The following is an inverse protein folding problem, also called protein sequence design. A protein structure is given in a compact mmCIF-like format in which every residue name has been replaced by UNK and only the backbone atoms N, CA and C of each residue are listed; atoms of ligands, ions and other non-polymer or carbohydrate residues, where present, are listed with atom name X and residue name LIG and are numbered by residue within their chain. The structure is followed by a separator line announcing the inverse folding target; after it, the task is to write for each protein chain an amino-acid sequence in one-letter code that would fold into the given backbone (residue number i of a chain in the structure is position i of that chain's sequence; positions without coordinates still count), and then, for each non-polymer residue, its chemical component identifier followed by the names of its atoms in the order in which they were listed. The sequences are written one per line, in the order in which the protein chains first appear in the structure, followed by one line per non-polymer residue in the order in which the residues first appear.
data_IF_604940524495
#
_entry.id   IF_604940524495
#
_cell.length_a   1.000
_cell.length_b   1.000
_cell.length_c   1.000
_cell.angle_alpha   90.00
_cell.angle_beta   90.00
_cell.angle_gamma   90.00
#
_symmetry.space_group_name_H-M   'P 1'
#
loop_
_entity.id
_entity.type
_entity.pdbx_description
1 polymer ?
#
# COMPACT_ATOMS: atom_id res chain seq x y z
N UNK A 1 41.40 -15.98 50.07
CA UNK A 1 40.41 -15.97 48.40
C UNK A 1 41.17 -16.39 46.99
N UNK A 2 40.58 -17.67 46.65
CA UNK A 2 39.28 -18.17 46.18
C UNK A 2 39.26 -17.10 44.51
N UNK A 3 39.08 -17.99 43.62
CA UNK A 3 40.61 -17.74 42.51
C UNK A 3 39.68 -17.15 41.00
N UNK A 4 40.88 -16.83 39.91
CA UNK A 4 41.03 -16.60 38.36
C UNK A 4 40.07 -17.94 38.39
N UNK A 5 38.94 -18.08 36.88
CA UNK A 5 38.35 -19.10 36.20
C UNK A 5 37.92 -17.91 34.84
N UNK A 6 38.14 -17.73 33.87
CA UNK A 6 38.54 -18.92 32.85
C UNK A 6 37.93 -18.58 31.51
N UNK A 7 38.57 -18.92 30.77
CA UNK A 7 37.72 -19.40 29.19
C UNK A 7 38.81 -20.19 28.32
N UNK A 8 38.40 -21.66 28.13
CA UNK A 8 39.30 -22.64 27.51
C UNK A 8 38.17 -22.57 25.83
N UNK A 9 38.53 -22.26 25.07
CA UNK A 9 38.07 -22.42 23.40
C UNK A 9 38.26 -24.11 23.41
N UNK A 10 37.05 -24.68 23.41
CA UNK A 10 37.15 -26.56 22.97
C UNK A 10 36.77 -26.13 21.48
N UNK A 11 37.39 -26.87 20.21
CA UNK A 11 37.35 -27.25 19.09
C UNK A 11 36.53 -29.02 19.32
N UNK A 12 35.45 -29.09 18.72
CA UNK A 12 34.44 -30.51 18.54
C UNK A 12 34.51 -30.63 17.12
N UNK A 13 35.33 -31.72 16.68
CA UNK A 13 35.10 -32.30 15.33
C UNK A 13 34.15 -33.05 14.99
N UNK A 14 33.50 -32.89 13.58
CA UNK A 14 32.55 -33.58 12.76
C UNK A 14 32.75 -34.60 12.46
N UNK A 15 31.90 -35.65 12.71
CA UNK A 15 32.01 -37.30 12.18
C UNK A 15 30.90 -37.08 10.98
N UNK A 16 31.38 -37.57 9.93
CA UNK A 16 31.04 -38.01 8.65
C UNK A 16 31.19 -39.32 8.88
N UNK A 17 29.89 -40.18 8.63
CA UNK A 17 29.57 -41.25 8.19
C UNK A 17 28.94 -41.78 6.93
N UNK A 18 29.45 -42.10 5.90
CA UNK A 18 29.14 -43.05 4.66
C UNK A 18 28.95 -44.56 4.66
N UNK A 19 28.52 -45.04 4.35
CA UNK A 19 28.52 -46.51 3.90
C UNK A 19 28.15 -46.80 3.15
N UNK A 20 28.41 -47.33 1.68
CA UNK A 20 27.32 -47.97 0.58
C UNK A 20 26.89 -49.57 1.00
N UNK A 21 25.83 -49.90 0.27
CA UNK A 21 26.09 -51.46 -0.51
C UNK A 21 25.65 -52.47 -0.36
N UNK A 22 24.11 -53.01 -0.06
CA UNK A 22 24.16 -54.22 -1.34
C UNK A 22 22.81 -54.58 -1.84
N UNK A 23 22.62 -55.18 -3.08
CA UNK A 23 21.18 -55.35 -3.37
C UNK A 23 20.79 -56.52 -3.24
N UNK A 24 19.25 -56.92 -3.42
CA UNK A 24 18.76 -58.01 -3.80
C UNK A 24 17.71 -57.80 -4.23
N UNK A 25 17.38 -58.21 -6.08
CA UNK A 25 16.12 -58.39 -6.74
C UNK A 25 15.77 -59.79 -6.02
N UNK A 26 14.72 -59.57 -5.93
CA UNK A 26 13.92 -61.21 -6.84
C UNK A 26 12.48 -60.74 -7.69
N UNK A 27 12.58 -60.89 -8.53
CA UNK A 27 11.38 -60.98 -9.58
C UNK A 27 10.34 -61.63 -8.67
N UNK A 28 8.60 -61.75 -8.96
CA UNK A 28 7.80 -61.88 -8.67
C UNK A 28 6.49 -61.61 -9.33
N UNK A 29 6.40 -61.89 -10.88
CA UNK A 29 5.04 -62.26 -11.48
C UNK A 29 3.23 -62.60 -10.64
N UNK A 30 2.81 -62.14 -9.95
CA UNK A 30 1.09 -62.51 -10.64
C UNK A 30 -0.15 -62.19 -9.37
N UNK A 31 -0.88 -61.97 -10.10
CA UNK A 31 -2.34 -62.10 -9.70
C UNK A 31 -2.69 -61.16 -8.52
N UNK A 32 -4.13 -60.33 -9.07
CA UNK A 32 -5.20 -59.59 -8.31
C UNK A 32 -5.99 -60.24 -7.62
N UNK A 33 -6.15 -59.26 -6.18
CA UNK A 33 -7.54 -59.50 -5.87
C UNK A 33 -8.12 -57.93 -5.30
N UNK A 34 -9.61 -58.25 -5.08
CA UNK A 34 -10.27 -57.05 -4.98
C UNK A 34 -10.09 -56.63 -3.48
N UNK A 35 -10.10 -55.28 -3.44
CA UNK A 35 -10.24 -54.51 -2.23
C UNK A 35 -12.36 -54.86 -2.23
N UNK A 36 -12.29 -55.08 -0.65
CA UNK A 36 -14.11 -54.89 -0.08
C UNK A 36 -14.18 -53.67 -0.42
N UNK A 37 -15.35 -53.57 -0.57
CA UNK A 37 -16.19 -52.13 -0.64
C UNK A 37 -16.94 -51.30 0.40
N UNK A 38 -16.10 -51.83 2.11
CA UNK A 38 -16.19 -51.55 3.41
C UNK A 38 -14.91 -50.44 3.45
N UNK A 39 -13.96 -50.57 2.76
CA UNK A 39 -12.39 -49.25 2.41
C UNK A 39 -13.02 -48.02 1.90
N UNK A 40 -14.06 -48.11 1.40
CA UNK A 40 -14.66 -46.41 0.59
C UNK A 40 -15.26 -46.14 1.39
N UNK A 41 -15.65 -46.72 2.75
CA UNK A 41 -17.49 -45.97 3.13
C UNK A 41 -17.07 -45.25 4.20
N UNK A 42 -15.81 -44.86 4.57
CA UNK A 42 -14.90 -44.27 5.80
C UNK A 42 -14.31 -42.77 4.60
N UNK A 43 -14.48 -42.82 3.96
CA UNK A 43 -13.68 -41.67 2.60
C UNK A 43 -15.12 -40.71 2.32
N UNK A 44 -15.87 -41.08 2.65
CA UNK A 44 -17.28 -40.40 1.82
C UNK A 44 -17.86 -39.55 2.97
N UNK A 45 -17.60 -39.44 4.01
CA UNK A 45 -18.50 -38.60 5.33
C UNK A 45 -17.39 -37.28 5.47
N UNK A 46 -16.87 -37.18 4.79
CA UNK A 46 -16.27 -35.67 5.04
C UNK A 46 -17.01 -34.87 3.53
N UNK A 47 -18.30 -34.70 4.39
CA UNK A 47 -19.06 -33.41 3.68
C UNK A 47 -18.79 -31.99 4.13
N UNK A 48 -17.46 -32.06 3.40
CA UNK A 48 -16.97 -30.38 3.48
C UNK A 48 -18.16 -29.48 2.92
N UNK A 49 -18.98 -29.41 3.21
CA UNK A 49 -19.77 -28.00 3.08
C UNK A 49 -18.74 -26.90 2.25
N UNK A 50 -19.13 -26.99 0.53
CA UNK A 50 -17.88 -26.14 0.28
C UNK A 50 -18.85 -24.71 0.34
N UNK A 51 -18.69 -24.25 1.64
CA UNK A 51 -19.09 -22.72 2.26
C UNK A 51 -18.49 -22.19 0.83
N UNK A 52 -19.75 -21.77 0.28
CA UNK A 52 -19.42 -20.32 -0.85
C UNK A 52 -18.69 -19.48 -0.38
N UNK A 53 -17.61 -19.40 -0.37
CA UNK A 53 -16.43 -18.48 0.21
C UNK A 53 -16.81 -17.55 -0.40
N UNK A 54 -16.56 -16.15 0.04
CA UNK A 54 -17.45 -14.85 0.05
C UNK A 54 -15.97 -14.24 -1.43
N UNK A 55 -16.78 -13.23 -1.94
CA UNK A 55 -16.19 -12.92 -3.18
C UNK A 55 -14.39 -12.02 -2.29
N UNK A 56 -15.24 -11.52 -1.09
CA UNK A 56 -13.50 -10.80 -0.22
C UNK A 56 -12.74 -11.76 0.36
N UNK A 57 -13.17 -12.93 0.55
CA UNK A 57 -12.33 -13.40 1.16
C UNK A 57 -10.85 -13.52 1.25
N UNK A 58 -10.55 -13.93 -0.38
CA UNK A 58 -8.92 -14.23 -0.66
C UNK A 58 -8.73 -12.43 -0.42
N UNK A 59 -8.94 -11.63 -0.04
CA UNK A 59 -8.66 -9.93 0.30
C UNK A 59 -8.32 -10.09 2.13
N UNK A 60 -9.11 -11.06 2.36
CA UNK A 60 -8.61 -11.00 3.93
C UNK A 60 -7.95 -11.78 4.19
N UNK A 61 -7.92 -13.28 3.49
CA UNK A 61 -6.61 -14.06 3.73
C UNK A 61 -5.24 -13.41 3.54
N UNK A 62 -4.92 -12.34 2.58
CA UNK A 62 -3.80 -11.74 2.84
C UNK A 62 -3.55 -10.93 3.92
N UNK A 63 -4.87 -10.59 5.54
CA UNK A 63 -3.71 -10.17 6.17
C UNK A 63 -3.33 -10.91 7.20
N UNK A 64 -2.00 -10.37 7.79
CA UNK A 64 -1.24 -10.74 8.96
C UNK A 64 -1.43 -10.13 10.54
N UNK A 65 -1.39 -10.91 11.06
CA UNK A 65 -1.52 -12.20 11.43
C UNK A 65 -3.49 -12.09 11.64
N UNK A 66 -4.27 -13.57 11.34
CA UNK A 66 -5.45 -14.00 10.91
C UNK A 66 -6.29 -13.13 12.17
N UNK A 67 -6.05 -13.05 13.12
CA UNK A 67 -6.92 -12.30 14.51
C UNK A 67 -7.74 -11.32 13.93
N UNK A 68 -7.04 -10.20 12.44
CA UNK A 68 -7.61 -9.24 12.10
C UNK A 68 -8.28 -9.72 11.10
N UNK A 69 -8.21 -10.69 10.70
CA UNK A 69 -9.31 -10.69 9.08
C UNK A 69 -10.96 -11.38 9.38
N UNK A 70 -11.08 -11.54 10.45
CA UNK A 70 -12.46 -12.23 10.61
C UNK A 70 -12.83 -11.45 11.90
N UNK A 71 -14.19 -11.52 12.75
CA UNK A 71 -14.78 -10.75 13.60
C UNK A 71 -15.24 -11.31 14.91
N UNK A 72 -14.85 -12.85 14.63
CA UNK A 72 -14.94 -13.63 15.62
C UNK A 72 -14.17 -13.69 17.37
N UNK A 73 -14.96 -13.22 18.35
CA UNK A 73 -14.99 -13.34 19.53
C UNK A 73 -15.13 -11.74 19.74
N UNK A 74 -15.41 -10.39 18.75
CA UNK A 74 -15.58 -9.57 18.88
C UNK A 74 -16.77 -9.03 20.26
N UNK A 75 -17.01 -9.10 21.47
CA UNK A 75 -18.04 -9.05 22.16
C UNK A 75 -18.39 -7.43 22.18
N UNK A 76 -18.60 -6.70 21.17
CA UNK A 76 -19.41 -5.22 21.18
C UNK A 76 -21.06 -4.92 21.70
N UNK A 77 -21.18 -4.07 22.54
CA UNK A 77 -22.27 -3.61 22.90
C UNK A 77 -23.11 -3.01 22.20
N UNK A 78 -24.45 -3.15 22.20
CA UNK A 78 -25.65 -2.81 21.25
C UNK A 78 -25.52 -0.84 21.20
N UNK A 79 -25.46 -0.73 19.93
CA UNK A 79 -24.74 0.70 19.58
C UNK A 79 -23.97 1.36 19.82
N UNK A 80 -22.76 0.29 20.28
CA UNK A 80 -21.41 1.10 20.24
C UNK A 80 -21.00 1.78 18.80
N UNK A 81 -20.30 2.39 19.10
CA UNK A 81 -19.74 3.60 18.07
C UNK A 81 -18.14 3.15 18.06
N UNK A 82 -17.81 3.12 16.52
CA UNK A 82 -16.88 2.67 15.47
C UNK A 82 -16.58 3.95 14.64
N UNK A 83 -15.58 4.96 14.86
CA UNK A 83 -15.59 5.84 13.83
C UNK A 83 -14.22 6.01 12.82
N UNK A 84 -14.49 5.80 11.83
CA UNK A 84 -13.14 5.32 10.69
C UNK A 84 -13.15 6.76 10.02
N UNK A 85 -11.73 7.36 9.59
CA UNK A 85 -11.37 8.26 9.44
C UNK A 85 -10.59 8.02 8.11
N UNK A 86 -10.79 7.85 6.69
CA UNK A 86 -9.32 7.77 5.39
C UNK A 86 -9.20 9.41 5.62
N UNK A 87 -8.50 9.29 4.12
CA UNK A 87 -7.75 10.53 3.20
C UNK A 87 -8.87 11.25 2.51
N UNK A 88 -9.43 10.48 1.85
CA UNK A 88 -10.10 11.20 0.43
C UNK A 88 -11.74 10.44 0.16
N UNK A 89 -12.36 11.19 0.20
CA UNK A 89 -13.49 10.57 -0.71
C UNK A 89 -13.21 10.46 -2.35
N UNK A 90 -14.13 9.55 -2.65
CA UNK A 90 -14.81 9.87 -4.32
C UNK A 90 -12.97 9.25 -5.24
N UNK A 91 -12.31 8.30 -4.78
CA UNK A 91 -11.29 7.58 -5.39
C UNK A 91 -11.85 6.18 -5.02
N UNK A 92 -11.49 5.07 -6.25
CA UNK A 92 -11.30 4.05 -6.32
C UNK A 92 -10.56 3.02 -5.34
N UNK A 93 -9.56 3.68 -4.40
CA UNK A 93 -8.63 3.31 -3.29
C UNK A 93 -9.40 3.34 -1.83
N UNK A 94 -10.59 4.59 -1.78
CA UNK A 94 -10.75 5.01 -0.44
C UNK A 94 -12.23 4.27 -0.35
N UNK A 95 -12.89 4.05 -1.62
CA UNK A 95 -14.36 2.96 -1.73
C UNK A 95 -14.02 1.94 -1.60
N UNK A 96 -12.52 1.50 -2.04
CA UNK A 96 -12.40 -0.28 -0.94
C UNK A 96 -12.29 0.20 0.04
N UNK A 97 -11.61 0.71 0.61
CA UNK A 97 -11.37 1.02 2.22
C UNK A 97 -13.18 1.08 2.98
N UNK A 98 -13.48 1.49 2.24
CA UNK A 98 -15.24 2.10 2.73
C UNK A 98 -15.75 1.12 2.97
N UNK A 99 -15.55 0.05 1.20
CA UNK A 99 -16.57 -1.23 1.32
C UNK A 99 -15.81 -2.26 2.08
N UNK A 100 -14.33 -2.02 2.83
CA UNK A 100 -14.11 -2.94 3.93
C UNK A 100 -14.53 -2.76 5.45
N UNK A 101 -14.75 -1.35 5.80
CA UNK A 101 -15.55 -1.18 6.73
C UNK A 101 -16.76 -1.60 6.87
N UNK A 102 -17.76 -1.18 5.83
CA UNK A 102 -18.89 -1.38 5.92
C UNK A 102 -19.09 -3.10 5.54
N UNK A 103 -18.24 -3.89 5.28
CA UNK A 103 -18.13 -5.52 5.47
C UNK A 103 -18.28 -5.71 7.03
N UNK A 104 -16.95 -5.54 7.73
CA UNK A 104 -16.34 -5.64 9.36
C UNK A 104 -17.78 -5.34 10.03
N UNK A 105 -18.45 -4.05 9.90
CA UNK A 105 -19.77 -4.07 10.22
C UNK A 105 -20.72 -4.72 9.83
N UNK A 106 -20.87 -5.32 9.13
CA UNK A 106 -22.02 -6.27 8.88
C UNK A 106 -21.57 -7.63 9.63
N UNK A 107 -20.26 -8.29 8.96
CA UNK A 107 -19.74 -9.61 9.89
C UNK A 107 -20.08 -9.14 11.54
N UNK A 108 -19.95 -8.00 12.05
CA UNK A 108 -19.72 -7.82 13.58
C UNK A 108 -21.53 -7.92 14.36
N UNK A 109 -22.10 -7.50 13.12
CA UNK A 109 -23.77 -7.05 13.86
C UNK A 109 -24.49 -8.45 13.47
N UNK A 110 -23.95 -9.64 12.19
CA UNK A 110 -23.95 -10.94 12.36
C UNK A 110 -23.72 -11.57 13.20
N UNK A 111 -22.48 -11.61 13.73
CA UNK A 111 -21.85 -12.23 14.54
C UNK A 111 -22.66 -12.24 15.53
N UNK A 112 -22.72 -10.59 16.37
CA UNK A 112 -23.66 -10.64 17.89
C UNK A 112 -25.15 -10.71 17.20
N UNK A 113 -25.65 -10.85 16.44
CA UNK A 113 -27.01 -11.06 16.13
C UNK A 113 -28.02 -10.05 16.52
N UNK A 114 -27.27 -8.47 16.50
CA UNK A 114 -28.16 -7.19 16.64
C UNK A 114 -28.62 -6.64 14.88
N UNK A 115 -29.66 -6.10 15.65
CA UNK A 115 -30.21 -5.12 14.34
C UNK A 115 -30.75 -4.23 14.44
N UNK A 116 -31.68 -3.41 13.80
CA UNK A 116 -32.19 -2.34 13.91
C UNK A 116 -31.22 -1.13 14.69
N UNK A 117 -32.07 -0.47 15.91
CA UNK A 117 -30.92 0.45 16.86
C UNK A 117 -30.55 -0.60 17.40
N UNK A 118 -29.98 -1.50 17.52
CA UNK A 118 -29.25 -2.14 18.14
C UNK A 118 -27.89 -2.37 17.85
N UNK A 119 -27.84 -2.68 16.67
CA UNK A 119 -26.48 -2.28 16.07
C UNK A 119 -25.20 -1.67 16.32
N UNK A 120 -24.12 -2.36 16.34
CA UNK A 120 -23.00 -1.63 16.28
C UNK A 120 -23.10 -0.65 15.20
N UNK A 121 -22.40 0.32 15.02
CA UNK A 121 -22.81 1.69 14.52
C UNK A 121 -21.11 1.89 14.04
N UNK A 122 -20.95 1.83 12.73
CA UNK A 122 -19.68 1.85 11.97
C UNK A 122 -19.47 3.13 11.23
N UNK A 123 -19.14 4.15 11.49
CA UNK A 123 -18.72 4.92 10.55
C UNK A 123 -17.71 5.25 9.53
N UNK A 124 -17.28 5.44 8.19
CA UNK A 124 -16.46 5.88 7.53
C UNK A 124 -16.97 7.27 7.22
N UNK A 125 -15.83 8.09 7.39
CA UNK A 125 -15.77 9.80 7.03
C UNK A 125 -14.13 9.50 6.30
N UNK A 126 -13.88 11.18 5.50
CA UNK A 126 -13.15 11.51 5.00
C UNK A 126 -12.88 12.85 4.64
N UNK A 127 -11.92 13.40 4.34
CA UNK A 127 -11.81 15.14 3.59
C UNK A 127 -12.15 15.07 2.31
N UNK A 128 -12.69 16.03 1.30
CA UNK A 128 -12.98 15.94 -0.05
C UNK A 128 -11.55 15.72 -0.80
N UNK A 129 -10.49 16.40 -0.27
CA UNK A 129 -9.10 15.78 -0.95
C UNK A 129 -7.99 15.18 -0.25
N UNK A 130 -6.89 14.39 -0.32
CA UNK A 130 -6.12 13.63 0.27
C UNK A 130 -5.01 14.52 1.13
N UNK A 131 -4.77 15.63 0.85
CA UNK A 131 -3.77 16.59 1.29
C UNK A 131 -4.60 17.36 2.36
N UNK A 132 -5.80 17.99 2.94
CA UNK A 132 -6.18 18.32 3.51
C UNK A 132 -6.46 17.74 4.90
N UNK A 133 -5.35 18.61 5.70
CA UNK A 133 -4.94 18.29 7.13
C UNK A 133 -5.82 18.92 7.68
N UNK A 134 -6.09 20.16 7.51
CA UNK A 134 -7.20 20.99 8.39
C UNK A 134 -8.55 20.22 8.67
N UNK A 135 -9.47 20.00 7.81
CA UNK A 135 -10.20 19.24 7.21
C UNK A 135 -10.31 17.82 8.04
N UNK A 136 -9.56 16.75 7.92
CA UNK A 136 -9.05 15.76 8.73
C UNK A 136 -8.92 16.40 10.01
N UNK A 137 -8.58 17.32 10.73
CA UNK A 137 -8.69 17.35 12.19
C UNK A 137 -10.49 17.97 12.12
N UNK A 138 -10.25 18.92 11.93
CA UNK A 138 -12.32 18.57 12.01
C UNK A 138 -12.59 17.67 12.38
N UNK A 139 -12.82 16.88 11.47
CA UNK A 139 -13.12 15.36 11.14
C UNK A 139 -13.09 14.51 12.19
N UNK A 140 -11.84 14.64 13.00
CA UNK A 140 -11.70 13.91 14.03
C UNK A 140 -12.05 14.55 14.98
N UNK A 141 -12.20 16.07 15.61
CA UNK A 141 -12.84 17.02 16.39
C UNK A 141 -14.43 16.54 16.26
N UNK A 142 -14.95 16.53 15.39
CA UNK A 142 -16.51 16.18 15.61
C UNK A 142 -16.70 14.87 15.68
N UNK A 143 -16.11 13.64 15.55
CA UNK A 143 -15.71 11.98 15.89
C UNK A 143 -15.44 11.86 17.10
N UNK A 144 -14.73 12.84 17.65
CA UNK A 144 -14.49 12.37 19.32
C UNK A 144 -15.63 13.00 20.15
N UNK A 145 -16.27 13.85 19.97
CA UNK A 145 -17.49 14.54 20.12
C UNK A 145 -18.75 13.54 20.16
N UNK A 146 -18.49 12.58 19.51
CA UNK A 146 -19.65 11.72 19.06
C UNK A 146 -19.50 10.59 20.23
N UNK A 147 -18.17 10.53 20.96
CA UNK A 147 -18.28 9.46 22.07
C UNK A 147 -17.90 8.19 21.34
N UNK A 148 -16.98 7.85 20.38
CA UNK A 148 -16.88 6.51 20.04
C UNK A 148 -15.81 5.60 20.38
N UNK A 149 -16.59 4.02 20.98
CA UNK A 149 -15.21 3.58 21.44
C UNK A 149 -14.16 3.02 20.90
N UNK A 150 -13.36 3.84 19.73
CA UNK A 150 -12.26 3.57 19.09
C UNK A 150 -12.73 4.55 18.05
N UNK A 151 -11.13 4.75 17.63
CA UNK A 151 -11.39 5.58 16.10
C UNK A 151 -10.02 4.84 15.50
N UNK A 152 -10.40 4.92 14.25
CA UNK A 152 -9.42 4.47 13.05
C UNK A 152 -9.23 5.31 12.01
N UNK A 153 -7.81 5.65 11.89
CA UNK A 153 -7.97 7.19 10.94
C UNK A 153 -6.21 6.88 9.82
N UNK A 154 -6.73 7.44 8.90
CA UNK A 154 -5.39 7.54 7.90
C UNK A 154 -4.50 8.87 8.40
N UNK A 155 -3.75 8.97 8.22
CA UNK A 155 -3.22 10.07 8.92
C UNK A 155 -2.75 10.84 7.32
N UNK A 156 -2.98 12.16 7.05
CA UNK A 156 -2.48 12.78 6.12
C UNK A 156 -0.77 13.47 6.18
N UNK A 157 -0.74 13.95 7.02
CA UNK A 157 0.85 14.46 7.41
C UNK A 157 1.38 13.49 8.88
N UNK A 158 2.63 12.89 8.84
CA UNK A 158 2.88 12.09 10.09
C UNK A 158 3.08 12.68 11.10
N UNK A 159 2.57 13.99 11.62
CA UNK A 159 2.86 14.89 12.89
C UNK A 159 1.44 15.57 13.17
N UNK A 160 0.55 15.55 12.29
CA UNK A 160 -0.45 15.91 12.63
C UNK A 160 -1.28 15.30 13.43
N UNK A 161 -2.56 15.71 14.25
CA UNK A 161 -3.42 15.27 15.19
C UNK A 161 -3.26 14.82 16.48
N UNK A 162 -1.87 15.49 16.59
CA UNK A 162 -2.02 15.09 17.83
C UNK A 162 -1.77 15.31 19.07
N UNK A 163 -3.01 16.89 18.87
CA UNK A 163 -3.38 17.25 19.74
C UNK A 163 -5.04 16.09 20.12
N UNK A 164 -5.44 15.94 19.02
CA UNK A 164 -6.79 15.20 19.01
C UNK A 164 -6.01 13.86 19.59
N UNK A 165 -5.18 13.34 19.75
CA UNK A 165 -4.52 12.15 20.32
C UNK A 165 -4.32 12.23 21.29
N UNK A 166 -3.97 13.35 21.58
CA UNK A 166 -3.99 13.37 23.14
C UNK A 166 -5.45 13.72 24.11
N UNK A 167 -6.50 13.92 23.15
CA UNK A 167 -7.65 14.39 23.83
C UNK A 167 -8.46 12.87 23.79
N UNK A 168 -8.35 12.33 22.41
CA UNK A 168 -8.93 10.56 22.63
C UNK A 168 -8.31 9.58 23.60
N UNK A 169 -6.91 9.71 24.19
CA UNK A 169 -5.93 9.15 24.96
C UNK A 169 -6.71 9.53 26.26
N UNK A 170 -6.98 11.10 26.41
CA UNK A 170 -7.50 11.44 27.87
C UNK A 170 -8.67 10.78 28.22
N UNK A 171 -9.61 10.55 27.32
CA UNK A 171 -10.67 10.03 27.07
C UNK A 171 -11.12 8.56 27.00
N UNK A 172 -10.21 7.41 27.22
CA UNK A 172 -9.85 6.59 27.12
C UNK A 172 -10.28 5.78 25.44
N UNK A 173 -10.30 6.53 24.53
CA UNK A 173 -10.91 6.11 23.23
C UNK A 173 -9.33 5.88 22.41
N UNK A 174 -9.11 4.46 22.45
CA UNK A 174 -8.10 3.83 21.84
C UNK A 174 -7.99 4.66 20.25
N UNK A 175 -6.80 5.10 19.89
CA UNK A 175 -6.65 5.27 18.37
C UNK A 175 -5.59 4.11 17.59
N UNK A 176 -6.47 3.58 16.24
CA UNK A 176 -5.84 3.00 15.30
C UNK A 176 -5.46 3.60 14.21
N UNK A 177 -3.93 3.63 13.88
CA UNK A 177 -4.06 4.26 12.52
C UNK A 177 -4.13 2.85 11.22
N UNK A 178 -4.07 3.69 10.43
CA UNK A 178 -4.35 2.70 8.80
C UNK A 178 -3.46 3.18 7.50
N UNK A 179 -3.12 2.56 6.80
CA UNK A 179 -2.49 2.62 5.29
C UNK A 179 -1.75 3.96 5.65
N UNK A 180 -1.59 5.08 5.95
CA UNK A 180 -0.59 6.01 6.42
C UNK A 180 -0.32 6.22 8.44
N UNK A 181 0.16 5.89 9.01
CA UNK A 181 0.71 6.15 10.53
C UNK A 181 1.02 7.45 10.67
N UNK A 182 1.36 7.31 11.98
CA UNK A 182 1.65 8.56 13.15
C UNK A 182 2.95 8.22 13.50
N UNK A 183 3.76 9.12 13.93
CA UNK A 183 4.87 8.65 15.19
C UNK A 183 4.40 9.40 16.80
N UNK A 184 2.89 9.21 16.28
CA UNK A 184 1.90 9.17 17.56
C UNK A 184 2.57 8.04 18.72
N UNK A 185 3.15 8.16 20.00
CA UNK A 185 3.14 6.48 21.12
C UNK A 185 2.14 6.04 21.35
N UNK A 186 0.78 6.98 21.46
CA UNK A 186 -0.48 6.09 21.78
C UNK A 186 -1.28 5.55 20.95
N UNK A 187 -0.47 5.29 19.39
CA UNK A 187 -1.27 4.35 18.65
C UNK A 187 -1.35 2.92 19.29
N UNK A 188 -2.87 2.66 19.38
CA UNK A 188 -2.70 1.11 19.83
C UNK A 188 -2.49 -0.01 17.92
N UNK A 189 -2.49 -0.04 17.40
CA UNK A 189 -2.11 -0.77 16.00
C UNK A 189 -2.06 0.10 15.03
N UNK A 190 -1.25 -0.44 13.95
CA UNK A 190 -1.07 0.09 12.78
C UNK A 190 -1.36 -0.80 11.84
N UNK A 191 -2.43 -0.58 10.78
CA UNK A 191 -3.10 -1.60 9.69
C UNK A 191 -2.52 -0.94 8.42
N UNK A 192 -1.85 -1.54 7.94
CA UNK A 192 -1.37 -1.20 6.80
C UNK A 192 -0.57 -1.85 6.18
N UNK A 193 -0.25 -1.80 4.27
CA UNK A 193 0.72 -2.39 4.10
C UNK A 193 2.53 -2.23 4.78
N UNK A 194 3.14 -3.26 4.42
CA UNK A 194 4.80 -2.78 4.42
C UNK A 194 5.28 -2.39 3.82
N UNK A 195 5.42 -1.32 3.96
CA UNK A 195 5.61 0.06 2.54
C UNK A 195 7.06 0.26 2.63
N UNK A 196 7.66 -0.63 3.49
CA UNK A 196 9.40 -0.33 3.23
C UNK A 196 10.01 -1.65 2.48
N UNK A 197 9.15 -3.10 2.99
CA UNK A 197 9.39 -4.19 2.18
C UNK A 197 8.68 -3.75 0.22
N UNK A 198 7.75 -3.08 0.14
CA UNK A 198 6.83 -2.72 -0.63
C UNK A 198 7.06 -2.53 -1.84
N UNK A 199 8.45 -0.99 -1.13
CA UNK A 199 9.06 -0.04 -1.86
C UNK A 199 9.79 -0.30 -2.22
N UNK A 200 10.50 -1.45 -1.50
CA UNK A 200 11.98 -2.38 -1.75
C UNK A 200 11.84 -3.42 -3.11
N UNK A 201 10.24 -3.94 -3.02
CA UNK A 201 10.36 -4.81 -3.73
C UNK A 201 9.89 -4.53 -5.35
N UNK A 202 9.69 -3.24 -5.04
CA UNK A 202 9.35 -1.68 -6.64
C UNK A 202 10.87 -1.18 -6.89
N UNK A 203 11.82 -1.50 -6.31
CA UNK A 203 13.51 -0.74 -6.90
C UNK A 203 13.98 -2.23 -7.56
N UNK A 204 13.60 -3.71 -6.83
CA UNK A 204 14.58 -4.43 -7.80
C UNK A 204 13.35 -4.74 -8.79
N UNK A 205 12.24 -4.54 -8.51
CA UNK A 205 11.31 -4.78 -10.25
C UNK A 205 12.05 -3.30 -11.19
N UNK A 206 11.62 -2.51 -10.56
CA UNK A 206 12.13 -1.10 -11.58
C UNK A 206 14.08 -1.51 -12.21
N UNK A 207 14.42 -1.86 -11.42
CA UNK A 207 15.82 -2.18 -12.05
C UNK A 207 16.19 -3.42 -12.97
N UNK A 208 15.30 -4.65 -12.66
CA UNK A 208 15.31 -5.64 -13.53
C UNK A 208 14.72 -5.48 -15.28
N UNK A 209 13.57 -4.38 -14.99
CA UNK A 209 12.90 -3.67 -16.49
C UNK A 209 13.79 -2.86 -16.94
N UNK A 210 14.69 -2.30 -15.81
CA UNK A 210 15.48 -1.08 -16.86
C UNK A 210 17.26 -2.07 -17.13
N UNK A 211 17.47 -3.35 -16.90
CA UNK A 211 18.25 -4.45 -17.34
C UNK A 211 19.39 -3.93 -16.26
N UNK A 212 19.45 -3.45 -15.37
CA UNK A 212 20.00 -2.61 -13.98
C UNK A 212 21.06 -1.40 -14.27
N UNK A 213 20.78 -0.61 -14.87
CA UNK A 213 21.74 0.62 -15.16
C UNK A 213 21.16 1.87 -16.22
N UNK A 214 21.46 2.99 -15.59
CA UNK A 214 20.68 3.77 -16.51
C UNK A 214 19.94 5.13 -15.25
N UNK A 215 19.00 6.04 -15.70
CA UNK A 215 18.65 7.27 -14.96
C UNK A 215 17.34 6.92 -14.57
N UNK A 216 16.66 7.03 -13.00
CA UNK A 216 15.57 6.96 -12.60
C UNK A 216 15.03 8.14 -12.09
N UNK A 217 13.57 8.42 -12.85
CA UNK A 217 12.83 9.63 -11.49
C UNK A 217 12.16 9.23 -11.24
N UNK A 218 11.55 9.65 -9.79
CA UNK A 218 10.89 9.48 -8.61
C UNK A 218 10.15 10.29 -8.63
N UNK A 219 8.50 10.06 -8.67
CA UNK A 219 7.25 10.80 -8.28
C UNK A 219 6.73 10.02 -6.86
N UNK A 220 6.53 10.89 -6.03
CA UNK A 220 5.99 10.52 -4.60
C UNK A 220 4.68 11.21 -4.52
N UNK A 221 3.56 11.05 -4.30
CA UNK A 221 2.48 11.06 -3.92
C UNK A 221 2.34 12.80 -2.72
N UNK A 222 3.20 12.62 -1.78
CA UNK A 222 3.02 13.72 -1.10
C UNK A 222 4.28 13.61 -0.08
N UNK A 223 4.94 14.65 0.39
CA UNK A 223 5.95 14.92 1.24
C UNK A 223 6.08 14.40 2.58
N UNK A 224 4.36 13.77 3.28
CA UNK A 224 4.31 14.37 4.29
C UNK A 224 3.59 12.83 5.02
N UNK A 225 3.21 11.91 4.28
CA UNK A 225 2.59 10.71 5.10
C UNK A 225 3.78 9.93 4.82
N UNK A 226 3.09 9.05 5.90
CA UNK A 226 4.43 8.13 6.56
C UNK A 226 4.45 7.39 5.30
N UNK A 227 3.36 7.02 4.35
CA UNK A 227 3.49 5.87 3.61
C UNK A 227 4.30 6.49 2.12
N UNK A 228 4.06 7.51 2.24
CA UNK A 228 5.11 8.04 0.89
C UNK A 228 6.63 8.33 1.39
N UNK A 229 7.03 8.69 2.65
CA UNK A 229 8.29 8.96 3.41
C UNK A 229 9.14 7.03 3.02
N UNK A 230 7.96 6.09 3.46
CA UNK A 230 8.39 4.76 3.41
C UNK A 230 9.23 4.05 2.20
N UNK A 231 8.41 4.24 1.66
CA UNK A 231 8.24 3.96 0.01
C UNK A 231 9.19 4.91 -0.40
N UNK A 232 9.18 6.05 -1.09
CA UNK A 232 10.04 7.20 -1.46
C UNK A 232 12.30 6.67 -0.70
N UNK A 233 12.15 6.22 0.45
CA UNK A 233 13.21 5.79 1.43
C UNK A 233 13.76 4.56 0.87
N UNK A 234 12.98 3.63 1.18
CA UNK A 234 12.70 2.28 0.40
C UNK A 234 13.33 2.15 -0.89
N UNK A 235 12.67 2.95 -1.64
CA UNK A 235 13.35 2.70 -3.42
C UNK A 235 14.45 3.18 -3.36
N UNK A 236 14.85 4.44 -2.91
CA UNK A 236 16.46 5.14 -2.98
C UNK A 236 17.31 4.32 -2.21
N UNK A 237 16.90 3.87 -1.13
CA UNK A 237 17.79 3.03 -0.29
C UNK A 237 18.74 1.78 -1.18
N UNK A 238 17.20 0.98 -1.44
CA UNK A 238 17.50 -0.03 -2.19
C UNK A 238 18.31 0.02 -3.68
N UNK A 239 18.33 0.94 -4.78
CA UNK A 239 18.75 1.20 -5.93
C UNK A 239 19.86 1.92 -5.62
N UNK A 240 20.62 2.11 -4.22
CA UNK A 240 21.73 2.86 -4.05
C UNK A 240 22.51 1.64 -3.91
N UNK A 241 21.94 1.07 -2.52
CA UNK A 241 22.44 -0.22 -2.26
C UNK A 241 23.26 -1.35 -2.78
N UNK A 242 22.35 -1.46 -3.56
CA UNK A 242 21.99 -2.80 -4.66
C UNK A 242 22.28 -2.52 -6.11
N UNK A 243 21.64 -1.54 -6.65
CA UNK A 243 21.98 -1.20 -8.01
C UNK A 243 22.71 -0.23 -8.42
N UNK A 244 23.93 0.08 -8.17
CA UNK A 244 24.54 1.00 -8.21
C UNK A 244 24.93 2.01 -9.79
N UNK A 245 24.72 1.10 -10.80
CA UNK A 245 24.63 1.34 -11.96
C UNK A 245 23.17 2.25 -12.52
N UNK A 246 22.37 2.70 -11.48
CA UNK A 246 20.68 2.85 -11.39
C UNK A 246 21.10 4.88 -10.99
N UNK A 247 21.04 5.61 -11.46
CA UNK A 247 21.45 6.69 -10.92
C UNK A 247 19.71 7.26 -10.55
N UNK A 248 18.91 7.84 -9.33
CA UNK A 248 17.86 8.21 -8.84
C UNK A 248 18.41 9.92 -9.33
N UNK A 249 17.80 10.63 -10.41
CA UNK A 249 18.42 11.83 -10.85
C UNK A 249 17.35 12.95 -10.41
N UNK A 250 16.23 12.50 -9.70
CA UNK A 250 16.01 13.54 -8.90
C UNK A 250 14.30 12.66 -8.43
N UNK A 251 13.69 13.42 -7.35
CA UNK A 251 12.53 12.87 -7.00
C UNK A 251 11.86 14.06 -6.65
N UNK A 252 10.65 13.76 -7.05
CA UNK A 252 9.54 15.26 -7.00
C UNK A 252 8.10 14.61 -6.42
N UNK A 253 8.24 15.36 -5.21
CA UNK A 253 6.85 15.03 -4.69
C UNK A 253 5.22 15.99 -5.18
N UNK A 254 4.60 15.44 -5.43
CA UNK A 254 3.12 16.22 -6.26
C UNK A 254 2.55 17.17 -5.43
N UNK A 255 2.82 17.57 -3.98
CA UNK A 255 2.20 18.93 -3.04
C UNK A 255 3.52 19.95 -3.36
N UNK A 256 4.49 19.59 -3.62
CA UNK A 256 5.54 20.70 -4.09
C UNK A 256 5.53 20.78 -5.73
N UNK A 257 4.92 20.24 -6.42
CA UNK A 257 5.13 20.82 -7.97
C UNK A 257 4.54 22.23 -7.79
N UNK A 258 3.53 22.73 -7.49
CA UNK A 258 3.08 23.79 -7.69
C UNK A 258 4.75 25.25 -7.12
N UNK A 259 5.54 25.06 -6.39
CA UNK A 259 6.88 25.59 -6.35
C UNK A 259 7.73 25.66 -7.57
N UNK A 260 7.31 24.63 -8.17
CA UNK A 260 8.08 24.96 -9.69
C UNK A 260 7.93 25.95 -10.33
N UNK A 261 6.39 25.78 -10.68
CA UNK A 261 5.97 26.54 -11.62
C UNK A 261 6.32 28.19 -11.45
N UNK A 262 7.15 28.77 -10.56
CA UNK A 262 8.00 29.94 -10.69
C UNK A 262 9.39 29.72 -11.31
N UNK A 263 9.95 28.48 -10.98
CA UNK A 263 10.99 28.08 -11.66
C UNK A 263 10.69 27.78 -13.42
N UNK A 264 9.56 27.64 -13.48
CA UNK A 264 9.32 27.48 -15.02
C UNK A 264 9.16 28.43 -15.54
N UNK A 265 8.20 29.36 -14.61
CA UNK A 265 8.26 30.55 -15.57
C UNK A 265 9.18 31.75 -15.62
N UNK A 266 10.17 31.64 -14.59
CA UNK A 266 11.50 32.03 -15.05
C UNK A 266 12.10 32.05 -15.94
N UNK A 267 12.37 30.52 -16.00
CA UNK A 267 13.05 30.00 -17.60
C UNK A 267 12.50 30.18 -18.83
N UNK A 268 10.86 30.15 -18.91
CA UNK A 268 10.13 30.61 -19.85
C UNK A 268 11.11 32.20 -20.09
N UNK A 269 10.89 32.96 -19.56
CA UNK A 269 11.00 34.23 -19.65
C UNK A 269 12.15 34.80 -19.99
N UNK A 270 13.36 33.98 -19.37
CA UNK A 270 14.60 33.85 -19.85
C UNK A 270 15.09 33.66 -20.87
N UNK A 271 14.55 32.75 -21.28
CA UNK A 271 14.73 31.78 -23.09
C UNK A 271 15.50 30.98 -22.84
N UNK A 272 15.83 30.10 -21.69
CA UNK A 272 16.29 29.08 -21.48
C UNK A 272 15.38 27.73 -20.86
N UNK A 273 14.27 28.00 -21.57
CA UNK A 273 12.90 26.71 -21.56
C UNK A 273 12.28 27.35 -22.77
N UNK A 274 11.49 26.45 -23.14
CA UNK A 274 10.16 26.81 -24.07
C UNK A 274 9.47 25.23 -24.00
N UNK A 275 8.22 25.35 -23.60
CA UNK A 275 7.23 24.45 -23.19
C UNK A 275 6.99 24.22 -25.04
N UNK A 276 6.81 22.48 -24.61
CA UNK A 276 6.27 22.01 -26.18
C UNK A 276 5.17 22.75 -26.69
N UNK A 277 5.70 23.22 -28.38
CA UNK A 277 3.95 23.38 -29.43
C UNK A 277 3.97 24.95 -28.53
N UNK A 278 4.67 25.37 -27.89
CA UNK A 278 4.60 27.18 -27.44
C UNK A 278 4.64 28.15 -28.52
N UNK A 279 3.45 28.94 -29.02
CA UNK A 279 3.63 29.90 -29.64
C UNK A 279 4.63 31.48 -29.45
N UNK A 280 5.12 30.93 -28.07
CA UNK A 280 6.38 32.58 -27.65
C UNK A 280 7.62 32.54 -28.35
N UNK A 281 7.40 34.26 -28.29
CA UNK A 281 8.54 34.01 -28.91
C UNK A 281 9.68 33.58 -28.73
N UNK A 282 10.94 33.75 -29.07
CA UNK A 282 12.59 32.77 -28.88
C UNK A 282 12.67 34.15 -28.23
N UNK A 283 13.94 33.51 -27.30
CA UNK A 283 14.73 34.73 -26.12
C UNK A 283 14.12 34.87 -25.30
N UNK A 284 14.71 36.02 -24.71
CA UNK A 284 14.23 36.73 -23.81
C UNK A 284 12.88 37.09 -23.71
N UNK A 285 12.05 37.06 -22.69
CA UNK A 285 10.38 37.93 -23.24
C UNK A 285 9.93 38.85 -22.40
N UNK A 286 9.45 39.56 -22.56
CA UNK A 286 9.13 41.32 -22.15
C UNK A 286 7.51 41.57 -22.39
N UNK A 287 7.29 42.51 -22.42
CA UNK A 287 5.69 43.14 -22.39
C UNK A 287 4.67 42.02 -21.77
N UNK A 288 4.07 41.89 -22.47
CA UNK A 288 2.57 41.25 -22.96
C UNK A 288 3.12 39.30 -22.75
N UNK A 289 4.20 39.60 -23.41
CA UNK A 289 4.29 37.69 -23.49
C UNK A 289 4.97 37.36 -22.39
N UNK A 290 5.17 38.12 -21.35
CA UNK A 290 6.04 38.12 -19.64
C UNK A 290 4.91 36.70 -19.11
N UNK A 291 5.46 35.44 -18.89
CA UNK A 291 4.40 34.41 -18.45
C UNK A 291 4.53 34.55 -16.87
N UNK A 292 3.55 34.13 -16.27
CA UNK A 292 2.99 34.49 -14.24
C UNK A 292 3.68 33.18 -14.11
N UNK A 293 4.13 32.57 -12.94
CA UNK A 293 3.44 31.60 -12.55
C UNK A 293 2.40 30.53 -12.27
N UNK A 294 1.80 31.51 -11.91
CA UNK A 294 -0.10 31.00 -11.33
C UNK A 294 -0.45 30.79 -12.56
N UNK A 295 0.34 31.12 -13.88
CA UNK A 295 -0.40 30.62 -15.64
C UNK A 295 0.39 28.68 -15.61
N UNK A 296 1.46 28.61 -15.09
CA UNK A 296 2.01 27.46 -15.17
C UNK A 296 1.01 26.63 -14.57
N UNK A 297 0.06 25.35 -15.30
CA UNK A 297 -0.10 24.26 -14.86
C UNK A 297 0.86 23.23 -14.43
N UNK A 298 0.42 22.11 -13.44
CA UNK A 298 0.90 20.84 -12.86
C UNK A 298 1.73 19.93 -14.04
N UNK A 299 0.89 20.09 -15.18
CA UNK A 299 1.13 19.39 -16.60
C UNK A 299 2.49 19.79 -17.01
N UNK A 300 2.28 20.98 -17.03
CA UNK A 300 3.47 21.79 -17.22
C UNK A 300 4.71 21.92 -16.99
N UNK A 301 4.39 21.91 -15.73
CA UNK A 301 5.69 21.57 -14.68
C UNK A 301 6.60 19.70 -14.99
N UNK A 302 5.32 19.28 -14.94
CA UNK A 302 5.88 17.71 -15.33
C UNK A 302 6.34 17.69 -17.07
N UNK A 303 5.97 18.22 -17.61
CA UNK A 303 6.51 18.57 -18.97
C UNK A 303 7.85 18.98 -18.99
N UNK A 304 8.46 19.96 -17.73
CA UNK A 304 9.75 20.59 -18.36
C UNK A 304 10.54 19.97 -17.05
N UNK A 305 10.25 18.79 -16.11
CA UNK A 305 11.03 17.97 -15.19
C UNK A 305 11.42 17.13 -16.59
N UNK A 306 10.46 16.48 -17.27
CA UNK A 306 10.70 15.39 -18.02
C UNK A 306 11.57 16.13 -19.15
N UNK A 307 11.75 16.83 -19.80
CA UNK A 307 12.65 17.91 -20.49
C UNK A 307 13.98 17.75 -20.30
N UNK A 308 13.95 18.27 -18.58
CA UNK A 308 15.00 18.37 -18.01
C UNK A 308 16.02 17.26 -17.89
N UNK A 309 15.22 15.85 -17.92
CA UNK A 309 15.52 14.98 -17.76
C UNK A 309 15.40 14.16 -19.08
N UNK A 310 16.17 13.98 -20.19
CA UNK A 310 15.88 13.04 -21.28
C UNK A 310 16.48 12.08 -21.28
N UNK A 311 17.54 11.48 -20.76
CA UNK A 311 18.25 10.25 -20.15
C UNK A 311 17.38 9.53 -19.73
N UNK A 312 16.30 9.91 -18.72
CA UNK A 312 16.01 8.50 -18.27
C UNK A 312 15.33 7.53 -18.85
N UNK A 313 16.01 6.16 -18.30
CA UNK A 313 14.78 4.97 -18.40
C UNK A 313 13.82 4.27 -17.69
N UNK A 314 14.41 4.90 -16.58
CA UNK A 314 13.00 4.27 -15.65
C UNK A 314 12.31 5.40 -14.43
N UNK A 315 11.07 5.09 -14.28
CA UNK A 315 10.35 5.39 -13.42
C UNK A 315 9.20 5.18 -12.53
N UNK A 316 9.60 5.60 -11.16
CA UNK A 316 9.03 5.29 -10.35
C UNK A 316 8.09 5.79 -9.58
N UNK A 317 6.66 5.22 -9.21
CA UNK A 317 5.57 6.61 -9.20
C UNK A 317 4.50 5.74 -7.89
N UNK A 318 4.45 6.43 -6.74
CA UNK A 318 4.55 5.98 -5.33
C UNK A 318 2.76 5.27 -4.53
N UNK A 319 2.15 5.36 -5.27
CA UNK A 319 0.70 5.32 -5.47
C UNK A 319 -0.03 5.59 -7.04
N UNK A 320 -1.70 5.91 -6.93
CA UNK A 320 -2.27 5.90 -8.02
C UNK A 320 -1.90 6.95 -8.65
N UNK A 321 -2.17 7.86 -7.93
CA UNK A 321 -2.28 9.46 -8.49
C UNK A 321 -0.80 9.46 -9.16
N UNK A 322 0.08 9.54 -8.44
CA UNK A 322 1.73 9.51 -9.42
C UNK A 322 1.82 8.44 -10.50
N UNK A 323 1.58 7.22 -10.58
CA UNK A 323 1.33 6.69 -11.94
C UNK A 323 0.92 7.62 -12.99
N UNK A 324 -0.64 8.07 -12.95
CA UNK A 324 -1.80 8.59 -13.60
C UNK A 324 -0.66 10.17 -13.89
N UNK A 325 -0.35 10.49 -13.44
CA UNK A 325 1.10 11.66 -13.36
C UNK A 325 2.14 11.72 -14.50
N UNK A 326 2.98 10.27 -13.85
CA UNK A 326 3.95 9.84 -14.82
C UNK A 326 3.41 9.74 -16.16
N UNK A 327 2.65 8.72 -15.98
CA UNK A 327 2.34 8.30 -17.38
C UNK A 327 1.86 9.38 -18.17
N UNK A 328 1.20 9.88 -17.79
CA UNK A 328 0.47 11.20 -18.34
C UNK A 328 1.65 11.90 -18.86
N UNK A 329 2.52 12.47 -18.19
CA UNK A 329 3.76 13.61 -18.66
C UNK A 329 4.64 12.30 -19.37
N UNK A 330 4.66 11.37 -19.30
CA UNK A 330 5.86 10.64 -20.46
C UNK A 330 4.95 10.56 -21.86
N UNK A 331 3.81 10.68 -21.99
CA UNK A 331 3.13 10.51 -23.37
C UNK A 331 3.67 11.69 -23.56
N UNK A 332 2.96 12.66 -23.08
CA UNK A 332 3.17 14.43 -23.77
C UNK A 332 4.37 14.18 -23.98
N UNK A 333 6.06 13.51 -23.78
CA UNK A 333 6.71 14.08 -24.07
C UNK A 333 7.33 12.84 -24.79
N UNK A 334 6.31 12.22 -25.32
CA UNK A 334 6.91 10.93 -26.26
C UNK A 334 7.89 9.90 -25.60
N UNK A 335 7.75 9.51 -24.68
CA UNK A 335 8.78 8.70 -23.57
C UNK A 335 8.53 7.76 -23.27
N UNK A 336 7.20 7.33 -23.48
CA UNK A 336 6.20 5.76 -22.93
C UNK A 336 7.06 4.81 -23.70
N UNK A 337 7.71 4.57 -24.20
CA UNK A 337 8.51 3.51 -24.98
C UNK A 337 9.70 3.88 -24.47
N UNK A 338 9.99 4.44 -24.13
CA UNK A 338 11.82 4.82 -23.63
C UNK A 338 11.82 4.39 -22.30
N UNK A 339 11.13 4.93 -21.43
CA UNK A 339 11.20 4.78 -19.79
C UNK A 339 10.37 3.51 -19.49
N UNK A 340 10.50 2.89 -18.55
CA UNK A 340 9.97 1.95 -17.84
C UNK A 340 9.18 1.83 -16.65
N UNK A 341 8.25 2.26 -16.40
CA UNK A 341 7.26 2.45 -15.30
C UNK A 341 6.87 1.09 -14.68
N UNK A 342 7.44 1.55 -13.12
CA UNK A 342 6.95 0.92 -12.14
C UNK A 342 6.17 1.44 -10.73
N UNK A 343 4.43 1.50 -10.54
CA UNK A 343 3.59 1.86 -9.75
C UNK A 343 3.38 1.41 -8.78
N UNK A 344 2.45 1.90 -8.08
CA UNK A 344 1.44 1.31 -6.83
C UNK A 344 -0.07 1.34 -7.30
N UNK A 345 -0.64 1.06 -6.11
CA UNK A 345 -2.35 0.81 -6.57
C UNK A 345 -2.60 -0.57 -8.17
N UNK A 346 -3.93 -0.01 -7.83
CA UNK A 346 -4.82 -0.80 -9.03
C UNK A 346 -6.16 -0.22 -9.23
N UNK A 347 -6.21 1.51 -9.39
CA UNK A 347 -7.47 1.76 -9.90
C UNK A 347 -7.60 1.38 -11.75
N UNK A 348 -8.32 2.17 -11.99
CA UNK A 348 -8.58 1.82 -13.67
C UNK A 348 -7.74 2.32 -14.58
N UNK A 349 -7.08 3.48 -14.07
CA UNK A 349 -6.10 4.15 -14.83
C UNK A 349 -4.35 3.25 -15.17
N UNK A 350 -4.46 2.67 -13.68
CA UNK A 350 -3.10 2.18 -13.59
C UNK A 350 -3.29 0.29 -14.37
N UNK A 351 -4.45 0.08 -14.34
CA UNK A 351 -4.77 -1.21 -15.15
C UNK A 351 -5.13 -1.23 -16.45
N UNK A 352 -5.04 -0.25 -16.85
CA UNK A 352 -5.43 0.14 -17.70
C UNK A 352 -3.86 0.80 -18.76
N UNK A 353 -2.70 1.25 -17.72
CA UNK A 353 -1.88 1.61 -18.51
C UNK A 353 -0.89 0.21 -18.28
N UNK A 354 -0.99 -0.73 -17.57
CA UNK A 354 -0.83 -1.79 -17.10
C UNK A 354 -0.79 -2.87 -18.87
N UNK A 355 -2.26 -2.78 -19.16
CA UNK A 355 -2.87 -3.78 -20.15
C UNK A 355 -2.36 -3.04 -21.36
N UNK A 356 -1.83 -1.59 -21.89
CA UNK A 356 -1.51 -0.84 -22.80
C UNK A 356 0.21 -1.08 -22.78
N UNK A 357 0.78 -1.36 -21.72
CA UNK A 357 2.46 -1.50 -21.55
C UNK A 357 2.81 -0.22 -21.39
N UNK A 358 2.33 0.69 -20.77
CA UNK A 358 2.46 2.17 -19.99
C UNK A 358 3.74 2.07 -18.85
N UNK A 359 2.73 0.53 -18.35
CA UNK A 359 3.44 0.54 -16.64
C UNK A 359 3.78 -0.74 -17.07
N UNK A 360 4.66 -0.84 -16.52
CA UNK A 360 5.52 -2.42 -16.71
C UNK A 360 5.27 -3.36 -15.54
N UNK A 361 4.99 -2.75 -14.48
CA UNK A 361 4.11 -3.41 -12.90
C UNK A 361 3.33 -2.42 -12.01
N UNK A 362 2.75 -3.01 -10.78
CA UNK A 362 2.26 -2.74 -10.38
C UNK A 362 2.30 -3.26 -8.75
N UNK A 363 2.82 -2.81 -7.56
CA UNK A 363 2.74 -3.18 -5.85
C UNK A 363 1.41 -2.67 -5.95
N UNK A 364 0.25 -3.77 -5.82
CA UNK A 364 -1.09 -3.63 -5.55
C UNK A 364 -1.40 -4.25 -4.00
N UNK A 365 -2.09 -3.22 -3.54
CA UNK A 365 -2.50 -2.69 -1.94
C UNK A 365 -3.71 -3.93 -1.56
N UNK A 366 -4.25 -3.80 -0.59
CA UNK A 366 -5.64 -4.38 -0.52
C UNK A 366 -6.43 -3.33 0.37
N UNK A 367 -6.69 -2.35 -0.17
CA UNK A 367 -7.24 -1.13 0.54
C UNK A 367 -8.77 -1.65 1.47
N UNK A 368 -9.08 -2.73 0.63
CA UNK A 368 -10.43 -3.54 1.19
C UNK A 368 -9.84 -4.10 2.63
N UNK A 369 -8.94 -4.77 2.94
CA UNK A 369 -8.53 -5.51 4.03
C UNK A 369 -8.15 -4.64 4.83
N UNK A 370 -7.39 -3.18 4.67
CA UNK A 370 -6.81 -2.07 5.77
C UNK A 370 -8.57 -2.09 6.15
N UNK A 371 -9.51 -1.73 5.07
CA UNK A 371 -10.94 -1.47 5.89
C UNK A 371 -11.19 -1.64 6.73
N UNK A 372 -11.25 -3.48 6.15
CA UNK A 372 -11.76 -4.25 7.36
C UNK A 372 -11.17 -4.62 8.83
N UNK A 373 -9.43 -4.88 8.09
CA UNK A 373 -8.80 -4.99 9.41
C UNK A 373 -8.97 -3.91 10.93
N UNK A 374 -9.09 -2.55 10.19
CA UNK A 374 -9.00 -1.56 10.96
C UNK A 374 -10.04 -1.69 11.83
N UNK A 375 -11.71 -1.58 11.54
CA UNK A 375 -12.12 -2.09 12.44
C UNK A 375 -12.38 -2.67 13.57
N UNK A 376 -11.76 -4.06 12.93
CA UNK A 376 -11.29 -5.34 13.89
C UNK A 376 -10.26 -4.92 14.93
N UNK A 377 -9.30 -4.34 14.44
CA UNK A 377 -8.35 -3.62 15.43
C UNK A 377 -8.81 -2.21 16.71
N UNK A 378 -10.18 -1.64 16.03
CA UNK A 378 -10.65 -0.79 16.73
C UNK A 378 -11.25 -1.48 17.94
N UNK A 379 -11.89 -2.46 17.36
CA UNK A 379 -12.88 -3.11 18.01
C UNK A 379 -12.14 -3.90 19.22
N UNK A 380 -10.85 -4.36 19.07
CA UNK A 380 -10.02 -5.31 19.81
C UNK A 380 -9.74 -3.95 20.96
N UNK A 381 -9.28 -2.92 20.36
CA UNK A 381 -8.68 -1.95 21.21
C UNK A 381 -9.48 -1.84 22.24
N UNK A 382 -11.02 -1.62 22.03
CA UNK A 382 -11.79 -1.24 23.03
C UNK A 382 -12.69 -1.77 23.51
N UNK A 383 -12.24 -2.95 23.42
CA UNK A 383 -12.65 -4.64 24.30
C UNK A 383 -11.57 -4.36 25.00
N UNK A 384 -10.32 -3.76 25.16
CA UNK A 384 -8.71 -4.62 26.01
C UNK A 384 -8.67 -5.98 25.74
N UNK A 385 -8.67 -6.41 24.36
CA UNK A 385 -8.40 -7.62 24.08
C UNK A 385 -6.77 -8.00 23.49
N UNK A 386 -6.02 -6.71 24.01
CA UNK A 386 -4.97 -6.28 23.79
C UNK A 386 -4.60 -6.40 21.42
N UNK A 387 -3.73 -5.57 21.26
CA UNK A 387 -3.54 -5.48 19.77
C UNK A 387 -1.95 -6.06 19.56
N UNK A 388 -1.46 -6.29 18.10
CA UNK A 388 -0.50 -6.35 17.78
C UNK A 388 0.01 -5.07 17.33
N UNK A 389 0.85 -4.73 17.21
CA UNK A 389 1.48 -2.96 16.97
C UNK A 389 1.30 -2.83 15.88
N UNK A 390 1.38 -3.73 14.60
CA UNK A 390 1.65 -3.66 13.27
C UNK A 390 0.79 -5.00 13.07
N UNK A 391 -0.46 -4.34 11.74
CA UNK A 391 -1.72 -5.09 11.28
C UNK A 391 -1.27 -5.19 9.44
N UNK A 392 -0.38 -5.95 9.23
CA UNK A 392 0.31 -6.30 7.69
C UNK A 392 -1.03 -6.63 6.86
N UNK A 393 -1.51 -5.61 6.12
CA UNK A 393 -2.09 -6.58 5.43
C UNK A 393 -2.06 -6.54 3.51
N UNK A 394 -0.60 -6.90 3.49
CA UNK A 394 0.06 -7.68 2.54
C UNK A 394 -0.48 -6.74 1.06
N UNK A 395 0.49 -7.43 -0.03
CA UNK A 395 0.50 -6.69 -1.13
C UNK A 395 0.91 -7.61 -2.26
N UNK A 396 0.39 -7.21 -3.59
CA UNK A 396 0.36 -8.45 -5.02
C UNK A 396 1.95 -7.62 -5.56
N UNK A 397 2.36 -8.34 -6.36
CA UNK A 397 2.96 -7.66 -7.41
C UNK A 397 2.34 -8.24 -8.70
N UNK A 398 1.67 -6.97 -9.69
CA UNK A 398 0.86 -7.47 -10.57
C UNK A 398 1.84 -7.30 -12.16
N UNK A 399 1.68 -7.61 -12.79
CA UNK A 399 2.22 -7.14 -14.17
C UNK A 399 0.97 -7.29 -15.69
N UNK A 400 1.38 -7.50 -16.49
CA UNK A 400 0.28 -7.47 -17.80
C UNK A 400 0.62 -9.07 -18.15
N UNK A 401 1.66 -10.26 -17.05
CA UNK A 401 1.58 -11.30 -17.70
C UNK A 401 0.32 -12.00 -16.35
N UNK A 402 0.54 -11.98 -15.19
CA UNK A 402 0.20 -12.72 -13.92
C UNK A 402 -1.67 -11.54 -14.06
N UNK A 403 -1.80 -10.71 -14.51
CA UNK A 403 -2.81 -9.95 -14.17
C UNK A 403 -4.19 -10.76 -14.49
N UNK A 404 -3.83 -11.83 -15.36
CA UNK A 404 -5.44 -12.61 -15.65
C UNK A 404 -5.31 -13.85 -14.70
N UNK A 405 -4.95 -14.03 -14.21
CA UNK A 405 -4.63 -14.90 -12.46
C UNK A 405 -5.83 -14.74 -11.80
N UNK A 406 -6.41 -15.73 -10.91
CA UNK A 406 -7.57 -15.68 -10.56
C UNK A 406 -6.78 -15.12 -9.21
N UNK A 407 -5.80 -15.31 -8.22
CA UNK A 407 -5.02 -14.95 -7.61
C UNK A 407 -4.86 -13.53 -7.58
N UNK A 408 -4.57 -12.84 -8.94
CA UNK A 408 -4.66 -11.45 -9.16
C UNK A 408 -6.12 -10.63 -8.85
N UNK A 409 -6.79 -11.47 -9.64
CA UNK A 409 -8.12 -11.37 -10.43
C UNK A 409 -9.12 -11.33 -8.18
N UNK A 410 -8.48 -11.56 -7.52
CA UNK A 410 -9.60 -11.39 -6.37
C UNK A 410 -8.79 -10.15 -5.27
N UNK A 411 -7.42 -9.68 -5.77
CA UNK A 411 -6.97 -8.14 -4.87
C UNK A 411 -7.21 -7.43 -5.56
N UNK A 412 -7.29 -7.37 -7.14
CA UNK A 412 -8.12 -6.10 -7.53
C UNK A 412 -9.09 -5.30 -6.76
N UNK A 413 -9.23 -3.58 -7.61
CA UNK A 413 -9.99 -2.89 -6.87
C UNK A 413 -11.22 -3.31 -7.51
N UNK A 414 -12.64 -3.10 -6.55
CA UNK A 414 -13.47 -3.27 -7.54
C UNK A 414 -14.31 -2.17 -8.34
N UNK A 415 -15.11 -2.46 -9.34
CA UNK A 415 -15.19 -1.91 -10.29
C UNK A 415 -16.88 -0.64 -9.92
#
# INVERSE_FOLDING_TARGET
MIPDIGERKMKKKRIIAMLLGTALLVCGCQQTSKATDEEKKIESEKNTTKTEENAYQGKLDLITPAAYNNTDGLKLKKGDYISIIGKANGTQYWDEVKKGVAQAAEDINTNLGYTGKDKVKVAFNAPDTADNVDDQVNLLDEELDRYPVAVGISIVDLQACQVQFDLATDSEIPIVTFDSGSDYQGVAADVSTDNVAAGKEAAQRLAEEMGDSGEAVLFIQDSKSQAALQREKAVTEELKANHPNISVVNVYHMDELSNMQKTVSDEINAGTYRPKDSELPEGQLTGEDVVTADSITEDQVVDYILAKHPNITGCFAANGDSVKLAVDGLERNKMEKKVKVIGFDANDDEIQGLKDGKVNGLIVQNPFGMGYATVVAAARASLNMGNEAVVNTGYTWVTKKNLKTDEVQKILYSK
#
